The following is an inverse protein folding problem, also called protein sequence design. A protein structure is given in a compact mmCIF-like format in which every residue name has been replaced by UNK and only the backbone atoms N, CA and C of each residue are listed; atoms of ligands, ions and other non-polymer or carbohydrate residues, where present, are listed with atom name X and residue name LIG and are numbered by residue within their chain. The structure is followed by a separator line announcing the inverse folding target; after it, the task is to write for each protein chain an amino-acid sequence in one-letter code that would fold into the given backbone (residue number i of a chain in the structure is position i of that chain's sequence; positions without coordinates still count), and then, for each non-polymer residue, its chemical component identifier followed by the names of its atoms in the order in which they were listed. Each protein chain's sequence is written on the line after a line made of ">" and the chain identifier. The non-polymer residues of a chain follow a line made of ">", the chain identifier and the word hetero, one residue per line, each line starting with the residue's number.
data_IF_718497041954
#
_entry.id   IF_718497041954
#
_cell.length_a   1.000
_cell.length_b   1.000
_cell.length_c   1.000
_cell.angle_alpha   90.00
_cell.angle_beta   90.00
_cell.angle_gamma   90.00
#
_symmetry.space_group_name_H-M   'P 1'
#
loop_
_entity.id
_entity.type
_entity.pdbx_description
1 polymer ?
#
# COMPACT_ATOMS: atom_id res chain seq x y z
N UNK A 1 -2.16 6.93 2.31
CA UNK A 1 -1.51 5.80 2.74
C UNK A 1 -0.51 5.66 3.74
N UNK A 2 0.41 6.86 3.91
CA UNK A 2 1.67 7.52 4.81
C UNK A 2 1.10 7.13 6.06
N UNK A 3 0.07 7.87 6.36
CA UNK A 3 -0.07 7.83 8.11
C UNK A 3 -0.76 6.48 8.35
N UNK A 4 -1.47 5.64 7.64
CA UNK A 4 -1.51 4.10 8.12
C UNK A 4 -0.21 3.81 8.53
N UNK A 5 0.80 3.87 7.39
CA UNK A 5 2.12 3.20 7.81
C UNK A 5 2.89 3.50 9.16
N UNK A 6 2.98 4.73 9.46
CA UNK A 6 3.08 5.54 10.05
C UNK A 6 3.12 5.15 11.60
N UNK A 7 1.37 5.34 11.67
CA UNK A 7 0.71 4.57 12.63
C UNK A 7 0.51 2.98 13.31
N UNK A 8 1.58 2.34 12.19
CA UNK A 8 1.56 1.09 12.03
C UNK A 8 2.98 0.61 12.52
N UNK A 9 3.84 1.19 12.31
CA UNK A 9 5.26 1.19 12.37
C UNK A 9 5.80 1.81 13.86
N UNK A 10 5.39 3.13 14.03
CA UNK A 10 5.64 4.12 15.09
C UNK A 10 5.38 3.17 16.86
N UNK A 11 5.77 3.37 17.36
CA UNK A 11 7.01 4.50 18.06
C UNK A 11 8.27 4.88 17.33
N UNK A 12 8.47 2.88 16.95
CA UNK A 12 10.28 2.57 17.00
C UNK A 12 10.51 2.52 15.62
N UNK A 13 9.61 2.37 14.55
CA UNK A 13 10.09 2.24 13.10
C UNK A 13 9.65 3.62 12.29
N UNK A 14 10.06 3.88 11.31
CA UNK A 14 10.44 5.05 10.75
C UNK A 14 9.44 4.69 9.00
N UNK A 15 8.83 5.54 8.39
CA UNK A 15 8.56 6.07 7.00
C UNK A 15 9.17 6.35 6.51
N UNK A 16 9.76 6.13 5.35
CA UNK A 16 10.48 7.17 4.30
C UNK A 16 9.91 6.89 2.44
N UNK A 17 9.32 8.07 2.83
CA UNK A 17 8.18 8.52 1.34
C UNK A 17 8.61 9.29 0.49
N UNK A 18 8.80 9.29 -0.70
CA UNK A 18 9.26 9.61 -1.82
C UNK A 18 7.88 10.11 -2.93
N UNK A 19 8.03 11.40 -3.45
CA UNK A 19 7.50 11.96 -4.33
C UNK A 19 8.21 12.66 -6.02
N UNK A 20 8.16 12.18 -6.68
CA UNK A 20 9.06 13.20 -7.83
C UNK A 20 8.29 14.37 -8.27
N UNK A 21 7.26 15.09 -7.59
CA UNK A 21 6.82 16.31 -7.85
C UNK A 21 6.95 16.86 -6.13
N UNK A 22 7.69 17.85 -6.95
CA UNK A 22 8.22 18.92 -5.60
C UNK A 22 7.04 19.85 -4.82
N UNK A 23 5.81 19.86 -5.52
CA UNK A 23 4.88 20.31 -4.73
C UNK A 23 4.16 19.54 -3.53
N UNK A 24 3.67 18.44 -4.33
CA UNK A 24 3.07 17.36 -3.30
C UNK A 24 4.34 16.60 -1.97
N UNK A 25 5.30 16.47 -2.36
CA UNK A 25 5.94 16.55 -1.49
C UNK A 25 6.35 17.90 -0.11
N UNK A 26 6.09 18.51 -0.79
CA UNK A 26 6.56 19.71 0.07
C UNK A 26 4.94 19.67 1.08
N UNK A 27 3.71 19.51 0.25
CA UNK A 27 2.52 19.52 0.71
C UNK A 27 2.51 18.32 1.88
N UNK A 28 2.81 17.16 1.46
CA UNK A 28 3.31 16.07 2.37
C UNK A 28 3.92 16.56 3.39
N UNK A 29 5.24 17.36 3.45
CA UNK A 29 5.77 17.34 4.28
C UNK A 29 5.75 18.52 5.74
N UNK A 30 4.67 19.40 4.98
CA UNK A 30 3.94 20.29 5.82
C UNK A 30 2.66 19.54 7.07
N UNK A 31 1.65 18.74 6.05
CA UNK A 31 0.94 17.84 6.38
C UNK A 31 1.40 16.69 7.49
N UNK A 32 2.33 16.58 7.76
CA UNK A 32 3.07 15.59 8.42
C UNK A 32 3.75 16.45 9.86
N UNK A 33 4.03 17.43 9.92
CA UNK A 33 4.52 18.50 10.71
C UNK A 33 3.06 18.96 11.73
N UNK A 34 2.29 19.45 10.64
CA UNK A 34 1.08 20.07 11.45
C UNK A 34 0.34 18.67 12.08
N UNK A 35 0.30 17.28 11.92
CA UNK A 35 0.27 16.07 12.58
C UNK A 35 1.26 15.40 13.81
N UNK A 36 2.32 15.86 13.46
CA UNK A 36 3.38 16.05 14.97
C UNK A 36 4.10 14.92 14.53
N UNK A 37 3.95 13.91 13.08
CA UNK A 37 4.50 12.40 12.21
C UNK A 37 5.89 12.86 11.89
N UNK A 38 6.92 13.98 12.09
CA UNK A 38 8.06 14.05 11.80
C UNK A 38 9.24 13.06 12.48
N UNK A 39 9.04 12.36 13.69
CA UNK A 39 9.80 11.46 14.06
C UNK A 39 9.60 10.37 13.70
N UNK A 40 8.61 9.92 13.02
CA UNK A 40 8.07 8.28 12.56
C UNK A 40 8.37 8.82 10.76
N UNK A 41 7.86 10.16 9.82
CA UNK A 41 7.84 10.24 8.81
C UNK A 41 8.87 11.36 7.75
N UNK A 42 9.71 10.73 7.01
CA UNK A 42 10.25 11.38 6.49
C UNK A 42 9.97 11.64 4.60
N UNK A 43 9.58 12.87 4.42
CA UNK A 43 8.98 13.03 3.03
C UNK A 43 10.46 13.71 2.03
N UNK A 44 10.38 13.06 0.68
CA UNK A 44 11.40 13.94 0.21
C UNK A 44 10.84 13.97 -1.25
N UNK A 45 11.25 14.95 -1.86
CA UNK A 45 11.21 15.14 -3.30
C UNK A 45 12.04 14.25 -4.08
N UNK A 46 11.64 13.17 -4.99
CA UNK A 46 12.32 12.57 -5.71
C UNK A 46 12.28 11.61 -6.37
N UNK A 47 12.81 11.61 -7.72
CA UNK A 47 12.16 10.62 -8.75
C UNK A 47 12.83 9.04 -8.27
N UNK A 48 12.38 8.57 -7.73
CA UNK A 48 12.74 6.79 -7.44
C UNK A 48 12.94 6.27 -8.96
N UNK A 49 12.03 5.99 -9.84
CA UNK A 49 11.99 5.90 -11.36
C UNK A 49 13.65 5.76 -12.05
N UNK A 50 13.96 6.85 -11.68
CA UNK A 50 15.56 7.16 -12.18
C UNK A 50 16.44 7.29 -11.04
N UNK A 51 16.45 7.78 -10.27
CA UNK A 51 17.51 7.85 -9.25
C UNK A 51 17.40 6.62 -8.08
N UNK A 52 16.59 5.92 -7.79
CA UNK A 52 16.52 5.26 -6.92
C UNK A 52 15.86 5.96 -5.58
N UNK A 53 15.60 5.41 -4.63
CA UNK A 53 15.66 5.22 -3.23
C UNK A 53 16.78 5.88 -2.57
N UNK A 54 18.15 5.76 -3.05
CA UNK A 54 19.26 6.37 -2.51
C UNK A 54 19.27 5.94 -0.46
N UNK A 55 19.05 4.74 -0.59
CA UNK A 55 18.86 4.37 0.47
C UNK A 55 19.26 2.53 0.43
N UNK A 56 20.30 1.86 1.45
CA UNK A 56 20.57 0.77 1.27
C UNK A 56 20.42 0.11 2.72
N UNK A 57 20.17 -1.10 3.04
CA UNK A 57 20.44 -1.94 4.04
C UNK A 57 19.66 -1.16 5.05
N UNK A 58 18.56 -0.79 5.06
CA UNK A 58 17.62 -0.08 6.28
C UNK A 58 16.21 -0.46 6.11
N UNK A 59 15.74 -0.62 4.96
CA UNK A 59 14.46 -1.33 5.16
C UNK A 59 13.45 -2.45 5.04
N UNK A 60 12.59 -2.83 5.95
CA UNK A 60 12.07 -4.10 6.33
C UNK A 60 11.00 -4.25 5.12
N UNK A 61 10.33 -3.39 4.57
CA UNK A 61 9.22 -3.37 3.75
C UNK A 61 9.30 -1.81 2.68
N UNK A 62 8.66 -2.14 1.74
CA UNK A 62 8.95 -1.07 0.18
C UNK A 62 7.39 -1.71 -0.44
N UNK A 63 6.90 -0.15 -0.34
CA UNK A 63 5.28 -0.16 -0.61
C UNK A 63 5.53 0.80 -2.00
N UNK A 64 5.25 -0.01 -3.26
CA UNK A 64 4.75 0.71 -4.61
C UNK A 64 4.18 1.13 -4.86
N UNK A 65 3.39 2.68 -5.36
CA UNK A 65 2.48 3.43 -5.94
C UNK A 65 2.92 3.86 -7.09
N UNK A 66 3.28 3.62 -8.07
CA UNK A 66 3.94 4.22 -9.64
C UNK A 66 3.23 3.97 -10.86
N UNK A 67 3.80 4.21 -11.51
CA UNK A 67 3.42 4.02 -13.01
C UNK A 67 4.28 2.78 -13.42
N UNK A 68 5.71 2.85 -13.58
CA UNK A 68 6.15 1.81 -13.64
C UNK A 68 7.04 1.51 -12.53
N UNK A 69 6.57 0.35 -11.78
CA UNK A 69 6.97 -0.13 -10.41
C UNK A 69 8.20 -0.95 -10.85
N UNK A 70 7.99 -1.99 -11.83
CA UNK A 70 9.40 -2.62 -12.65
C UNK A 70 10.93 -1.81 -12.44
N UNK A 71 10.94 -0.62 -12.86
CA UNK A 71 12.07 0.08 -12.83
C UNK A 71 12.85 0.24 -11.46
N UNK A 72 11.63 -0.23 -10.53
CA UNK A 72 12.78 0.44 -9.32
C UNK A 72 12.95 -0.67 -8.32
N UNK A 73 12.75 -1.93 -8.58
CA UNK A 73 12.70 -3.12 -8.23
C UNK A 73 13.94 -3.25 -7.31
N UNK A 74 15.46 -3.05 -8.79
CA UNK A 74 17.30 -2.86 -8.41
C UNK A 74 16.89 -2.23 -6.91
N UNK A 75 16.11 -0.91 -7.13
CA UNK A 75 16.65 0.22 -6.02
C UNK A 75 16.21 -0.98 -4.36
N UNK A 76 15.17 -1.52 -5.22
CA UNK A 76 14.28 -1.90 -3.60
C UNK A 76 14.92 -3.44 -2.46
N UNK A 77 15.89 -3.88 -4.01
CA UNK A 77 16.54 -4.99 -3.23
C UNK A 77 17.72 -4.37 -2.25
N UNK A 78 18.29 -3.19 -2.48
CA UNK A 78 19.32 -2.31 -2.19
C UNK A 78 18.79 -1.90 -0.89
N UNK A 79 17.92 -1.41 -0.86
CA UNK A 79 17.12 -0.59 0.02
C UNK A 79 16.63 -1.48 1.39
N UNK A 80 16.54 -2.83 0.99
CA UNK A 80 16.24 -4.01 1.85
C UNK A 80 17.24 -4.47 2.80
N UNK A 81 16.95 -4.57 4.19
CA UNK A 81 18.28 -5.09 4.92
C UNK A 81 18.59 -6.51 4.66
N UNK A 82 19.93 -6.39 4.73
CA UNK A 82 20.69 -8.03 4.03
C UNK A 82 20.49 -8.94 4.88
N UNK A 83 20.38 -8.43 6.39
CA UNK A 83 20.61 -10.11 7.41
C UNK A 83 19.18 -10.66 7.36
N UNK A 84 17.72 -9.62 7.31
CA UNK A 84 16.42 -10.13 7.35
C UNK A 84 15.70 -10.37 5.94
N UNK A 85 16.15 -9.73 5.33
CA UNK A 85 15.25 -8.99 3.89
C UNK A 85 14.59 -8.22 3.79
N UNK A 86 13.45 -8.30 3.29
CA UNK A 86 12.24 -7.89 3.22
C UNK A 86 11.00 -7.78 2.39
N UNK A 87 9.84 -7.31 2.65
CA UNK A 87 8.52 -7.31 1.56
C UNK A 87 8.68 -6.61 0.43
N UNK A 88 7.89 -6.69 -0.26
CA UNK A 88 8.00 -5.73 -1.39
C UNK A 88 6.34 -6.05 -1.62
N UNK A 89 5.42 -4.55 -1.50
CA UNK A 89 4.03 -4.31 -2.34
C UNK A 89 3.96 -3.64 -3.50
N UNK A 90 3.16 -4.15 -4.15
CA UNK A 90 3.26 -2.74 -5.86
C UNK A 90 1.56 -2.48 -5.94
N UNK A 91 1.32 -1.67 -5.73
CA UNK A 91 -0.42 -0.93 -6.69
C UNK A 91 0.01 -0.98 -7.98
N UNK A 92 -0.78 -1.61 -8.94
CA UNK A 92 -0.57 -1.39 -10.19
C UNK A 92 -2.04 -1.60 -10.75
N UNK A 93 -2.79 0.20 -11.40
CA UNK A 93 -4.36 -0.43 -11.89
C UNK A 93 -4.52 -1.01 -13.22
N UNK A 94 -2.96 -1.80 -13.79
CA UNK A 94 -3.31 -2.15 -15.14
C UNK A 94 -2.53 -3.78 -15.18
N UNK A 95 -3.02 -4.33 -16.05
CA UNK A 95 -2.35 -6.13 -15.74
C UNK A 95 -1.12 -6.12 -16.54
N UNK A 96 -0.71 -5.61 -17.17
CA UNK A 96 0.45 -5.58 -17.87
C UNK A 96 0.93 -4.63 -17.00
N UNK A 97 0.86 -3.20 -16.25
CA UNK A 97 1.88 -3.56 -15.18
C UNK A 97 1.88 -4.42 -14.21
N UNK A 98 1.18 -5.22 -13.81
CA UNK A 98 1.58 -6.40 -13.04
C UNK A 98 2.76 -7.16 -13.48
N UNK A 99 2.02 -7.76 -14.72
CA UNK A 99 3.01 -8.59 -15.37
C UNK A 99 4.64 -8.42 -15.80
N UNK A 100 4.91 -6.94 -15.58
CA UNK A 100 6.33 -6.32 -15.65
C UNK A 100 6.90 -6.06 -14.48
N UNK A 101 6.22 -5.70 -13.53
CA UNK A 101 6.68 -6.40 -12.20
C UNK A 101 6.64 -7.17 -11.78
N UNK A 102 6.14 -8.43 -12.06
CA UNK A 102 6.04 -10.00 -11.81
C UNK A 102 7.46 -10.41 -12.41
N UNK A 103 7.58 -10.13 -13.38
CA UNK A 103 8.74 -10.40 -14.55
C UNK A 103 10.27 -9.98 -13.88
N UNK A 104 9.82 -8.22 -12.92
CA UNK A 104 11.49 -7.91 -12.98
C UNK A 104 11.22 -8.70 -11.22
N UNK A 105 10.15 -8.92 -10.57
CA UNK A 105 10.40 -9.30 -8.99
C UNK A 105 11.24 -11.06 -9.41
N UNK A 106 10.78 -11.61 -10.50
CA UNK A 106 11.25 -12.76 -10.63
C UNK A 106 12.97 -12.45 -11.24
N UNK A 107 13.06 -11.76 -11.51
CA UNK A 107 14.80 -11.49 -12.39
C UNK A 107 15.55 -11.15 -11.83
N UNK A 108 15.33 -10.32 -10.42
CA UNK A 108 16.10 -10.06 -9.23
C UNK A 108 16.04 -10.99 -7.75
N UNK A 109 15.39 -12.42 -7.96
CA UNK A 109 15.21 -13.47 -6.64
C UNK A 109 14.27 -12.65 -5.79
N UNK A 110 13.14 -12.53 -6.19
CA UNK A 110 11.83 -12.07 -5.25
C UNK A 110 11.41 -13.87 -5.28
N UNK A 111 11.36 -14.11 -3.91
CA UNK A 111 10.01 -15.61 -3.93
C UNK A 111 8.60 -14.93 -3.66
N UNK A 112 7.59 -15.98 -3.38
CA UNK A 112 6.74 -15.88 -2.74
C UNK A 112 5.77 -14.76 -3.48
N UNK A 113 5.74 -14.42 -4.84
CA UNK A 113 5.56 -13.50 -5.95
C UNK A 113 3.85 -13.93 -5.73
N UNK A 114 2.88 -12.64 -5.23
CA UNK A 114 1.62 -13.31 -5.13
C UNK A 114 0.87 -11.95 -5.69
N UNK A 115 -0.19 -11.61 -6.40
CA UNK A 115 -0.98 -11.02 -6.83
C UNK A 115 -2.40 -10.86 -6.40
N UNK A 116 -2.95 -9.73 -5.70
CA UNK A 116 -4.47 -10.10 -4.56
C UNK A 116 -5.36 -8.63 -5.85
N UNK A 117 -6.53 -9.08 -5.27
CA UNK A 117 -7.58 -7.44 -5.78
C UNK A 117 -8.51 -8.15 -4.81
N UNK A 118 -8.86 -6.88 -4.06
CA UNK A 118 -9.40 -6.59 -3.09
C UNK A 118 -10.92 -6.16 -3.84
N UNK A 119 -12.10 -6.42 -3.45
CA UNK A 119 -13.13 -5.41 -4.13
C UNK A 119 -14.39 -5.36 -2.44
N UNK A 120 -14.07 -4.65 -2.27
CA UNK A 120 -15.55 -3.58 -1.51
C UNK A 120 -16.42 -3.49 -1.92
N UNK A 121 -17.74 -3.84 -1.13
CA UNK A 121 -19.08 -3.95 -1.76
C UNK A 121 -19.95 -3.79 -0.29
N UNK A 122 -20.08 -2.09 -0.37
CA UNK A 122 -20.86 -1.33 0.15
C UNK A 122 -22.25 -1.90 0.58
N UNK A 123 -23.32 -2.22 1.46
CA UNK A 123 -24.25 -2.61 1.88
C UNK A 123 -25.54 -1.48 2.21
N UNK A 124 -26.42 -0.97 1.64
CA UNK A 124 -27.06 -0.31 2.36
C UNK A 124 -28.31 -0.98 3.23
N UNK A 125 -28.64 -1.24 4.20
CA UNK A 125 -29.63 -1.37 5.49
C UNK A 125 -30.99 -1.02 5.09
N UNK A 126 -31.52 -1.71 4.66
CA UNK A 126 -32.86 -1.55 3.76
C UNK A 126 -33.80 -2.08 5.11
N UNK A 127 -34.92 -1.08 5.49
CA UNK A 127 -36.17 -1.96 5.96
C UNK A 127 -36.97 -2.23 4.46
N UNK A 128 -37.32 -3.77 4.40
CA UNK A 128 -38.36 -3.89 3.43
C UNK A 128 -39.72 -4.13 3.79
N UNK A 129 -40.61 -3.80 4.18
CA UNK A 129 -42.03 -4.54 4.00
C UNK A 129 -42.25 -5.58 3.21
N UNK A 130 -42.44 -6.81 3.54
CA UNK A 130 -42.55 -8.15 2.61
C UNK A 130 -44.41 -8.01 2.27
N UNK A 131 -44.93 -7.72 1.21
CA UNK A 131 -46.14 -7.99 0.99
C UNK A 131 -46.99 -9.17 1.75
N UNK A 132 -47.87 -9.04 2.65
CA UNK A 132 -48.45 -10.04 3.56
C UNK A 132 -48.91 -11.25 2.33
N UNK A 133 -48.73 -12.33 3.10
CA UNK A 133 -49.06 -13.62 2.30
C UNK A 133 -48.10 -15.02 2.75
N UNK A 134 -47.26 -14.86 3.67
CA UNK A 134 -46.88 -16.23 3.59
C UNK A 134 -47.06 -16.58 5.46
N UNK A 135 -47.61 -17.03 5.81
CA UNK A 135 -47.90 -17.41 7.27
C UNK A 135 -46.45 -18.16 7.90
N UNK A 136 -46.00 -17.13 8.99
CA UNK A 136 -45.06 -17.68 9.81
C UNK A 136 -43.78 -17.66 9.19
N UNK A 137 -43.17 -16.48 9.99
CA UNK A 137 -41.96 -15.68 9.61
C UNK A 137 -42.07 -14.98 11.27
N UNK A 138 -41.54 -15.72 11.93
CA UNK A 138 -41.57 -14.87 13.25
C UNK A 138 -40.12 -14.37 14.01
N UNK A 139 -39.25 -14.37 13.21
CA UNK A 139 -37.83 -13.91 13.20
C UNK A 139 -37.28 -13.85 12.03
N UNK A 140 -36.86 -12.74 11.76
CA UNK A 140 -35.67 -12.60 10.26
C UNK A 140 -34.42 -11.81 11.13
N UNK A 141 -33.43 -13.00 11.01
CA UNK A 141 -32.04 -12.58 11.18
C UNK A 141 -31.36 -12.15 9.85
N UNK A 142 -30.39 -11.08 9.78
CA UNK A 142 -29.52 -10.79 9.14
C UNK A 142 -28.07 -11.26 9.10
N UNK A 143 -26.98 -11.88 8.57
CA UNK A 143 -25.60 -12.37 8.58
C UNK A 143 -24.61 -11.03 8.01
N UNK A 144 -23.78 -11.60 8.38
CA UNK A 144 -22.35 -10.45 8.13
C UNK A 144 -21.96 -10.84 6.86
N UNK A 145 -22.04 -10.10 5.77
CA UNK A 145 -21.23 -9.99 4.55
C UNK A 145 -19.52 -10.06 5.07
N UNK A 146 -18.78 -10.76 4.95
CA UNK A 146 -17.71 -10.80 4.40
C UNK A 146 -17.34 -11.23 3.15
N UNK A 147 -16.47 -10.57 2.59
CA UNK A 147 -15.79 -10.77 1.78
C UNK A 147 -14.44 -9.70 1.94
#
# INVERSE_FOLDING_TARGET
>A
MTHALARTVGPDGHVRTFDFHEHRAELARREFEEHGMTKVVTSSHRDVCEAGFGLEDVADAVFLDLPHPWKVIESAVKAFKVTSGGRLCSFSPCMEQVQRTCQALQSHGFVDITTYECLERPFEVKRVSMPYGLPYVRYVATDIALR
#
